data_IF_577228186135
#
_entry.id   IF_577228186135
#
_cell.length_a   1.000
_cell.length_b   1.000
_cell.length_c   1.000
_cell.angle_alpha   90.00
_cell.angle_beta   90.00
_cell.angle_gamma   90.00
#
_symmetry.space_group_name_H-M   'P 1'
#
loop_
_entity.id
_entity.type
_entity.pdbx_description
1 polymer ?
#
# COMPACT_ATOMS: atom_id res chain seq x y z
N UNK A 1 7.84 -1.30 15.47
CA UNK A 1 5.88 -0.79 14.75
C UNK A 1 5.01 -1.71 15.20
N UNK A 2 4.27 -1.36 16.15
CA UNK A 2 3.08 -1.56 16.53
C UNK A 2 2.24 -2.02 15.50
N UNK A 3 2.46 -3.32 14.68
CA UNK A 3 1.47 -3.83 13.62
C UNK A 3 0.47 -4.75 14.26
N UNK A 4 -0.41 -3.84 13.93
CA UNK A 4 -1.60 -4.62 13.58
C UNK A 4 -2.26 -5.27 12.19
N UNK A 5 -1.48 -6.80 12.35
CA UNK A 5 -1.52 -7.12 10.99
C UNK A 5 -2.29 -7.11 9.60
N UNK A 6 -2.77 -6.20 9.05
CA UNK A 6 -4.01 -6.26 8.09
C UNK A 6 -3.15 -6.37 6.60
N UNK A 7 -2.12 -5.83 6.53
CA UNK A 7 -1.23 -5.17 5.02
C UNK A 7 -1.17 -6.53 4.67
N UNK A 8 -1.62 -7.21 2.81
CA UNK A 8 -1.49 -7.66 2.39
C UNK A 8 -0.29 -7.71 1.81
N UNK A 9 0.99 -8.27 1.09
CA UNK A 9 1.24 -8.08 0.24
C UNK A 9 0.52 -7.88 -1.34
N UNK A 10 -0.64 -8.79 -1.25
CA UNK A 10 -1.70 -8.15 -2.48
C UNK A 10 -1.79 -6.53 -2.89
N UNK A 11 -2.24 -5.51 -1.88
CA UNK A 11 -2.08 -4.51 -1.81
C UNK A 11 -1.38 -3.74 -2.71
N UNK A 12 0.44 -4.43 -2.20
CA UNK A 12 1.28 -4.23 -3.60
C UNK A 12 1.10 -4.68 -5.02
N UNK A 13 0.59 -5.61 -4.84
CA UNK A 13 0.31 -6.50 -6.58
C UNK A 13 -0.85 -5.68 -7.27
N UNK A 14 -1.74 -5.49 -6.44
CA UNK A 14 -3.07 -4.49 -7.15
C UNK A 14 -2.41 -3.19 -7.89
N UNK A 15 -1.67 -2.34 -6.53
CA UNK A 15 -1.27 -1.28 -7.32
C UNK A 15 0.15 -1.37 -8.44
N UNK A 16 0.68 -2.19 -7.81
CA UNK A 16 1.85 -2.58 -9.55
C UNK A 16 1.38 -3.03 -10.61
N UNK A 17 0.43 -3.71 -10.46
CA UNK A 17 0.06 -3.80 -11.93
C UNK A 17 -1.13 -2.46 -12.30
N UNK A 18 -1.15 -1.64 -11.84
CA UNK A 18 -1.95 -0.33 -12.21
C UNK A 18 -3.23 -0.40 -11.71
N UNK A 19 -3.71 -1.25 -10.72
CA UNK A 19 -4.96 -1.23 -10.26
C UNK A 19 -5.01 -0.16 -9.29
N UNK A 20 -6.52 0.24 -8.85
CA UNK A 20 -6.54 1.40 -7.95
C UNK A 20 -7.15 0.56 -6.62
N UNK A 21 -6.44 0.46 -5.70
CA UNK A 21 -6.65 -0.34 -4.54
C UNK A 21 -7.61 0.68 -3.31
N UNK A 22 -8.57 0.10 -2.82
CA UNK A 22 -9.17 0.80 -1.95
C UNK A 22 -9.91 -0.40 -1.14
N UNK A 23 -9.35 -0.26 -0.36
CA UNK A 23 -8.95 -1.54 1.43
C UNK A 23 -9.84 -0.99 2.52
N UNK A 24 -9.63 -1.84 3.81
CA UNK A 24 -10.33 -1.27 4.74
C UNK A 24 -8.91 -0.84 5.47
N UNK A 25 -9.39 0.35 6.40
CA UNK A 25 -8.71 1.21 6.83
C UNK A 25 -7.93 0.56 7.93
N UNK A 26 -6.85 0.05 8.72
CA UNK A 26 -5.76 -0.40 9.78
C UNK A 26 -4.97 0.83 10.20
N UNK A 27 -4.58 0.69 11.81
CA UNK A 27 -3.90 1.75 12.30
C UNK A 27 -2.43 1.34 11.80
N UNK A 28 -1.87 2.19 11.19
CA UNK A 28 -0.77 2.23 11.11
C UNK A 28 -0.43 2.29 9.77
N UNK A 29 -1.28 2.19 8.68
CA UNK A 29 -1.07 2.36 7.65
C UNK A 29 -0.62 3.21 6.58
N UNK A 30 -0.71 4.24 7.51
CA UNK A 30 0.26 5.48 6.38
C UNK A 30 1.45 5.49 6.74
N UNK A 31 2.02 4.67 7.43
CA UNK A 31 3.70 4.32 8.02
C UNK A 31 4.02 3.33 6.21
N UNK A 32 3.11 2.76 5.27
CA UNK A 32 3.09 2.49 4.46
C UNK A 32 2.75 3.10 3.48
N UNK A 33 1.69 3.45 3.24
CA UNK A 33 0.95 3.91 2.15
C UNK A 33 0.48 6.03 2.44
N UNK A 34 0.63 6.35 1.14
CA UNK A 34 0.04 7.50 1.57
C UNK A 34 -1.40 7.42 0.81
N UNK A 35 -2.03 7.59 1.86
CA UNK A 35 -3.34 7.37 1.60
C UNK A 35 -4.41 8.40 0.99
N UNK A 36 -5.15 8.53 -0.15
CA UNK A 36 -5.71 9.18 -0.83
C UNK A 36 -4.93 10.25 -1.90
N UNK A 37 -3.72 9.55 -2.36
CA UNK A 37 -2.66 9.60 -3.35
C UNK A 37 -2.22 8.32 -4.25
N UNK A 38 -1.74 7.51 -3.78
CA UNK A 38 -1.82 6.06 -3.52
C UNK A 38 -2.79 4.94 -3.96
N UNK A 39 -3.48 5.18 -2.90
CA UNK A 39 -4.71 4.30 -2.80
C UNK A 39 -5.68 4.84 -2.11
N UNK A 40 -6.87 4.49 -1.56
CA UNK A 40 -7.58 4.88 -0.75
C UNK A 40 -8.74 3.79 0.56
N UNK A 41 -8.65 4.12 1.63
CA UNK A 41 -9.13 3.32 2.66
C UNK A 41 -10.89 3.96 3.48
N UNK A 42 -11.44 2.61 3.91
CA UNK A 42 -12.97 2.61 4.35
C UNK A 42 -12.56 2.41 5.64
N UNK A 43 -13.48 2.79 6.63
CA UNK A 43 -13.96 2.35 8.37
C UNK A 43 -14.93 1.66 8.35
N UNK A 44 -15.85 1.62 7.06
CA UNK A 44 -16.97 0.70 7.11
C UNK A 44 -17.41 0.28 6.04
N UNK A 45 -18.60 -0.44 5.85
CA UNK A 45 -19.40 -1.20 4.47
C UNK A 45 -20.07 -0.29 4.31
N UNK A 46 -20.63 0.73 4.82
CA UNK A 46 -21.43 1.59 4.14
C UNK A 46 -20.39 3.21 3.43
N UNK A 47 -19.29 3.37 4.07
CA UNK A 47 -18.22 4.08 3.41
C UNK A 47 -17.54 3.29 2.18
N UNK A 48 -17.13 2.36 2.13
CA UNK A 48 -16.74 1.56 1.42
C UNK A 48 -17.58 1.34 0.05
N UNK A 49 -19.02 1.28 0.41
CA UNK A 49 -20.00 1.36 -1.11
C UNK A 49 -20.26 2.66 -1.15
N UNK A 50 -20.19 3.70 -0.43
CA UNK A 50 -19.98 5.10 -0.66
C UNK A 50 -18.74 5.56 -1.61
N UNK A 51 -17.65 5.04 -1.16
CA UNK A 51 -16.47 5.42 -2.07
C UNK A 51 -16.40 4.59 -3.24
N UNK A 52 -17.16 2.92 -3.92
CA UNK A 52 -16.97 2.27 -4.53
C UNK A 52 -17.81 3.42 -5.79
N UNK A 53 -19.02 4.34 -5.05
CA UNK A 53 -19.74 4.63 -5.99
C UNK A 53 -19.09 6.11 -6.70
N UNK A 54 -18.53 6.55 -5.66
CA UNK A 54 -17.80 8.14 -5.86
C UNK A 54 -16.40 7.60 -6.93
N UNK A 55 -15.55 6.90 -6.92
CA UNK A 55 -14.45 5.86 -8.07
C UNK A 55 -15.40 5.56 -9.42
N UNK A 56 -16.18 5.27 -9.07
CA UNK A 56 -17.10 4.51 -10.38
C UNK A 56 -17.80 6.09 -11.51
N UNK A 57 -17.57 6.89 -11.11
CA UNK A 57 -18.53 8.13 -11.02
C UNK A 57 -17.08 9.27 -11.82
N UNK A 58 -15.92 9.20 -10.79
CA UNK A 58 -14.63 9.61 -10.79
C UNK A 58 -13.50 9.15 -11.90
N UNK A 59 -13.78 8.72 -12.70
CA UNK A 59 -12.65 7.39 -13.37
C UNK A 59 -11.52 8.06 -13.55
N UNK A 60 -11.16 9.89 -13.87
CA UNK A 60 -10.02 10.54 -14.05
C UNK A 60 -9.19 10.50 -12.67
N UNK A 61 -9.68 10.99 -11.82
CA UNK A 61 -9.10 10.49 -10.50
C UNK A 61 -8.84 9.31 -10.11
N UNK A 62 -9.93 8.38 -10.54
CA UNK A 62 -9.14 6.97 -10.24
C UNK A 62 -8.23 6.71 -10.42
N UNK A 63 -8.24 6.67 -12.13
CA UNK A 63 -6.99 6.07 -12.46
C UNK A 63 -5.38 7.01 -12.60
N UNK A 64 -5.61 8.28 -12.25
CA UNK A 64 -4.42 8.99 -11.37
C UNK A 64 -3.83 8.10 -10.41
N UNK A 65 -4.53 7.83 -9.01
CA UNK A 65 -4.53 7.56 -7.90
C UNK A 65 -3.72 5.78 -8.68
N UNK A 66 -4.56 5.51 -9.03
CA UNK A 66 -3.62 4.13 -9.73
C UNK A 66 -2.42 3.91 -10.32
N UNK A 67 -2.55 4.99 -11.02
CA UNK A 67 -0.93 5.18 -11.30
C UNK A 67 0.09 5.90 -10.82
N UNK A 68 -0.01 6.94 -9.96
CA UNK A 68 0.24 7.28 -9.09
C UNK A 68 0.76 5.92 -8.08
N UNK A 69 -0.02 4.78 -7.57
CA UNK A 69 0.40 4.19 -6.52
C UNK A 69 1.30 3.02 -7.38
N UNK A 70 1.21 2.66 -8.39
CA UNK A 70 1.91 2.23 -9.47
C UNK A 70 3.15 2.67 -9.42
N UNK A 71 3.57 3.40 -9.82
CA UNK A 71 4.79 4.79 -9.65
C UNK A 71 5.67 4.07 -8.45
N UNK A 72 4.96 4.62 -7.37
CA UNK A 72 5.67 4.30 -5.89
C UNK A 72 5.73 2.86 -5.32
N UNK A 73 4.92 2.23 -6.06
CA UNK A 73 4.99 0.28 -6.01
C UNK A 73 6.50 0.53 -6.63
N UNK A 74 6.94 0.65 -7.89
CA UNK A 74 7.87 0.51 -8.61
C UNK A 74 9.03 1.25 -8.09
N UNK A 75 9.00 2.50 -7.50
CA UNK A 75 9.77 3.12 -6.94
C UNK A 75 10.73 2.61 -5.66
N UNK A 76 9.59 2.10 -4.61
CA UNK A 76 9.89 2.30 -3.34
C UNK A 76 9.66 0.80 -2.82
N UNK A 77 8.82 -0.45 -3.24
CA UNK A 77 8.59 -1.49 -2.60
C UNK A 77 8.83 -2.53 -3.89
N UNK A 78 10.22 -2.32 -4.27
CA UNK A 78 10.40 -3.33 -4.94
C UNK A 78 11.38 -4.44 -4.07
N UNK A 79 10.86 -5.67 -4.62
CA UNK A 79 11.70 -6.94 -3.71
C UNK A 79 12.88 -7.40 -3.65
N UNK A 80 13.68 -6.70 -4.52
CA UNK A 80 14.94 -6.78 -4.41
C UNK A 80 15.53 -5.09 -3.32
N UNK A 81 15.25 -4.35 -3.10
CA UNK A 81 15.15 -3.51 -1.95
C UNK A 81 14.72 -4.28 -0.53
N UNK A 82 13.97 -4.50 -0.84
CA UNK A 82 13.24 -5.39 0.94
C UNK A 82 14.80 -6.62 1.17
N UNK A 83 15.31 -7.27 0.00
CA UNK A 83 16.10 -8.38 0.10
C UNK A 83 17.31 -7.22 0.71
N UNK A 84 18.02 -6.87 -0.07
CA UNK A 84 18.72 -6.02 0.13
C UNK A 84 19.49 -5.58 1.63
N UNK A 85 18.23 -5.08 1.82
CA UNK A 85 18.12 -4.41 3.47
C UNK A 85 18.12 -5.48 4.27
N UNK A 86 17.55 -6.90 4.58
CA UNK A 86 17.56 -7.84 5.25
C UNK A 86 18.88 -8.28 5.32
N UNK A 87 19.61 -8.28 4.04
CA UNK A 87 21.10 -9.19 4.05
C UNK A 87 21.83 -8.10 4.51
N UNK A 88 21.91 -6.70 4.52
CA UNK A 88 22.41 -5.84 4.81
C UNK A 88 22.45 -6.19 6.98
N UNK A 89 20.98 -6.27 7.33
CA UNK A 89 20.67 -6.62 8.58
C UNK A 89 21.36 -7.67 9.15
N UNK A 90 21.30 -8.42 8.12
CA UNK A 90 21.60 -10.02 8.76
C UNK A 90 23.45 -9.93 8.65
N UNK A 91 23.77 -9.59 7.32
CA UNK A 91 25.91 -8.99 8.15
C UNK A 91 26.06 -8.32 8.93
N UNK A 92 25.32 -7.19 9.36
CA UNK A 92 25.28 -6.26 10.89
C UNK A 92 25.19 -6.97 11.70
N UNK A 93 24.47 -7.97 12.03
CA UNK A 93 23.89 -8.63 12.99
C UNK A 93 25.22 -9.70 13.59
N UNK A 94 25.94 -8.43 15.00
CA UNK A 94 26.92 -9.04 15.47
C UNK A 94 25.58 -9.86 16.96
N UNK A 95 25.69 -11.13 16.71
CA UNK A 95 24.88 -11.81 17.36
C UNK A 95 25.69 -11.51 19.16
N UNK A 96 24.29 -11.23 19.66
CA UNK A 96 25.14 -11.20 21.43
C UNK A 96 25.95 -12.74 21.60
N UNK A 97 26.79 -12.67 21.65
CA UNK A 97 27.67 -14.14 22.53
C UNK A 97 27.73 -13.67 24.02
#
# INVERSE_FOLDING_TARGET
PNVQLSMSARDYRIMGAGGFLLTNHVDGIEDWFEIGKMCDTYRSPEECLTKIKYYLEHEDERKTIAAYGQKVVHEKHKFSDRLREVIIRVQNFSGDR
#
